data_IF_158645345146
#
_entry.id   IF_158645345146
#
_cell.length_a   1.000
_cell.length_b   1.000
_cell.length_c   1.000
_cell.angle_alpha   90.00
_cell.angle_beta   90.00
_cell.angle_gamma   90.00
#
_symmetry.space_group_name_H-M   'P 1'
#
loop_
_entity.id
_entity.type
_entity.pdbx_description
1 polymer ?
#
# COMPACT_ATOMS: atom_id res chain seq x y z
N UNK A 1 -8.11 31.99 -5.40
CA UNK A 1 -9.60 31.38 -4.88
C UNK A 1 -9.14 29.97 -4.47
N UNK A 2 -8.93 29.75 -3.39
CA UNK A 2 -8.45 28.37 -3.14
C UNK A 2 -9.43 27.33 -2.96
N UNK A 3 -9.70 26.26 -3.87
CA UNK A 3 -11.32 25.18 -3.61
C UNK A 3 -10.82 24.16 -4.56
N UNK A 4 -11.14 23.05 -4.09
CA UNK A 4 -11.25 21.60 -4.97
C UNK A 4 -9.80 20.87 -5.17
N UNK A 5 -8.93 20.61 -3.95
CA UNK A 5 -7.86 19.30 -3.77
C UNK A 5 -8.71 18.22 -3.46
N UNK A 6 -9.74 18.19 -3.20
CA UNK A 6 -10.60 17.12 -2.18
C UNK A 6 -11.84 15.99 -2.73
N UNK A 7 -11.67 16.25 -4.21
CA UNK A 7 -12.54 15.46 -5.06
C UNK A 7 -12.19 14.39 -5.76
N UNK A 8 -10.79 13.66 -6.28
CA UNK A 8 -10.46 12.78 -6.72
C UNK A 8 -10.45 11.49 -6.37
N UNK A 9 -11.14 11.30 -5.28
CA UNK A 9 -11.19 10.23 -4.50
C UNK A 9 -9.95 9.39 -4.18
N UNK A 10 -8.82 9.92 -3.80
CA UNK A 10 -7.14 9.74 -3.98
C UNK A 10 -7.17 9.32 -2.23
N UNK A 11 -6.71 7.92 -1.95
CA UNK A 11 -6.03 7.70 -0.70
C UNK A 11 -4.98 8.02 -0.04
N UNK A 12 -4.07 8.65 -1.18
CA UNK A 12 -2.83 8.46 -0.99
C UNK A 12 -2.33 9.41 -1.51
N UNK A 13 -0.98 10.21 -0.78
CA UNK A 13 -0.65 11.56 -1.64
C UNK A 13 0.38 10.88 -2.28
N UNK A 14 1.28 11.22 -3.49
CA UNK A 14 2.43 11.20 -4.28
C UNK A 14 3.23 11.35 -3.15
N UNK A 15 4.71 10.44 -3.57
CA UNK A 15 5.65 10.65 -3.16
C UNK A 15 6.86 11.98 -3.94
N UNK A 16 7.20 12.75 -2.74
CA UNK A 16 7.88 14.30 -3.50
C UNK A 16 9.24 13.94 -4.45
N UNK A 17 9.28 12.68 -3.85
CA UNK A 17 10.69 12.13 -4.70
C UNK A 17 11.29 10.39 -4.66
N UNK A 18 11.19 9.96 -5.76
CA UNK A 18 11.73 8.69 -6.24
C UNK A 18 10.16 8.47 -6.57
N UNK A 19 9.95 6.91 -6.63
CA UNK A 19 8.59 6.23 -7.21
C UNK A 19 7.97 5.76 -5.92
N UNK A 20 6.86 5.63 -5.95
CA UNK A 20 5.54 5.51 -4.86
C UNK A 20 4.34 6.29 -4.62
N UNK A 21 3.74 5.51 -3.50
CA UNK A 21 2.99 6.52 -3.07
C UNK A 21 3.24 7.10 -1.54
N UNK A 22 2.93 8.00 -1.29
CA UNK A 22 3.17 9.04 -0.01
C UNK A 22 2.28 8.38 0.83
N UNK A 23 2.23 9.79 2.37
CA UNK A 23 1.42 9.06 3.68
C UNK A 23 -0.21 9.16 3.07
N UNK A 24 -1.30 8.19 3.74
CA UNK A 24 -2.61 8.02 3.48
C UNK A 24 -3.33 9.81 3.76
N UNK A 25 -4.04 10.41 2.61
CA UNK A 25 -4.53 11.13 2.59
C UNK A 25 -5.93 11.32 3.32
N UNK A 26 -6.43 10.39 3.03
CA UNK A 26 -7.82 9.66 3.84
C UNK A 26 -7.91 8.07 4.41
N UNK A 27 -9.00 8.55 5.38
CA UNK A 27 -9.29 7.60 6.27
C UNK A 27 -9.03 6.08 5.53
N UNK A 28 -9.63 6.03 4.30
CA UNK A 28 -9.61 4.82 3.67
C UNK A 28 -8.28 4.49 3.57
N UNK A 29 -6.94 5.04 3.43
CA UNK A 29 -5.74 4.53 3.04
C UNK A 29 -5.27 4.13 4.84
N UNK A 30 -5.52 5.03 5.70
CA UNK A 30 -4.95 4.47 6.56
C UNK A 30 -6.22 2.59 6.96
N UNK A 31 -7.12 2.59 6.88
CA UNK A 31 -8.07 1.14 6.88
C UNK A 31 -7.34 0.30 5.89
N UNK A 32 -6.70 0.44 4.64
CA UNK A 32 -6.30 -0.50 3.90
C UNK A 32 -4.78 -1.10 4.35
N UNK A 33 -3.59 -0.18 4.80
CA UNK A 33 -2.50 0.13 5.89
C UNK A 33 -3.08 -0.88 6.73
N UNK A 34 -4.10 -0.52 7.91
CA UNK A 34 -4.83 -1.49 9.23
C UNK A 34 -4.49 -2.79 8.90
N UNK A 35 -5.49 -3.17 7.78
CA UNK A 35 -5.94 -4.70 7.12
C UNK A 35 -4.58 -5.39 6.71
N UNK A 36 -3.79 -4.50 6.03
CA UNK A 36 -2.38 -5.31 5.12
C UNK A 36 -1.95 -5.95 6.55
N UNK A 37 -0.95 -4.40 7.67
CA UNK A 37 -0.73 -5.01 8.88
C UNK A 37 -1.34 -6.11 9.30
N UNK A 38 -2.60 -6.68 9.59
CA UNK A 38 -3.07 -7.23 10.43
C UNK A 38 -3.18 -8.72 9.74
N UNK A 39 -2.78 -8.62 8.43
CA UNK A 39 -3.29 -10.08 7.45
C UNK A 39 -1.49 -10.10 7.44
N UNK A 40 -0.28 -9.66 7.93
CA UNK A 40 0.89 -10.26 7.90
C UNK A 40 1.13 -10.93 9.27
N UNK A 41 0.75 -10.31 10.25
CA UNK A 41 0.80 -10.73 11.59
C UNK A 41 0.00 -11.93 11.37
N UNK A 42 -1.24 -12.31 10.73
CA UNK A 42 -1.90 -13.40 10.53
C UNK A 42 -1.37 -14.78 10.12
N UNK A 43 -0.99 -14.02 8.82
CA UNK A 43 0.77 -15.07 7.89
C UNK A 43 1.77 -15.29 9.08
N UNK A 44 2.31 -14.34 9.59
CA UNK A 44 3.20 -14.68 10.28
C UNK A 44 2.98 -16.03 11.57
N UNK A 45 2.00 -15.55 12.16
CA UNK A 45 1.16 -16.87 13.52
C UNK A 45 1.40 -18.04 12.40
N UNK A 46 0.71 -18.14 11.27
CA UNK A 46 0.42 -19.59 10.99
C UNK A 46 1.58 -20.17 10.24
N UNK A 47 2.48 -18.99 10.05
CA UNK A 47 3.94 -19.59 9.29
C UNK A 47 4.41 -20.48 10.61
N UNK A 48 4.67 -19.89 12.30
CA UNK A 48 5.11 -20.37 13.41
C UNK A 48 4.54 -21.32 13.64
N UNK A 49 3.22 -21.22 13.56
CA UNK A 49 2.36 -22.87 14.20
C UNK A 49 2.74 -24.04 12.95
N UNK A 50 3.42 -24.16 11.68
CA UNK A 50 3.18 -24.55 10.54
C UNK A 50 4.48 -25.48 10.22
N UNK A 51 3.88 -26.94 9.69
CA UNK A 51 5.14 -27.92 9.15
C UNK A 51 5.51 -27.25 7.76
N UNK A 52 6.47 -27.91 7.06
CA UNK A 52 6.65 -27.52 5.57
C UNK A 52 6.06 -27.10 4.31
N UNK A 53 5.00 -27.91 4.37
CA UNK A 53 3.52 -27.29 3.84
C UNK A 53 2.79 -26.03 4.23
N UNK A 54 2.75 -25.51 5.09
CA UNK A 54 1.92 -24.41 5.81
C UNK A 54 2.72 -23.21 5.87
N UNK A 55 4.52 -23.21 5.55
CA UNK A 55 5.01 -22.15 5.50
C UNK A 55 5.25 -22.31 3.43
N UNK A 56 5.24 -22.87 3.01
CA UNK A 56 4.81 -22.69 1.69
C UNK A 56 3.31 -21.59 1.30
N UNK A 57 2.46 -21.83 1.89
CA UNK A 57 1.40 -21.34 1.97
C UNK A 57 1.34 -20.27 2.63
N UNK A 58 1.49 -19.71 3.55
CA UNK A 58 1.90 -18.32 4.28
C UNK A 58 3.08 -17.56 3.24
N UNK A 59 3.79 -18.15 2.65
CA UNK A 59 4.78 -17.24 1.59
C UNK A 59 3.93 -16.72 0.38
N UNK A 60 2.76 -17.69 -0.16
CA UNK A 60 2.53 -17.58 -1.01
C UNK A 60 1.25 -15.94 -0.86
N UNK A 61 0.90 -16.56 0.40
CA UNK A 61 -0.42 -15.42 1.04
C UNK A 61 0.40 -14.13 1.12
N UNK A 62 1.64 -14.47 1.55
CA UNK A 62 2.20 -13.02 2.01
C UNK A 62 2.11 -11.95 0.22
N UNK A 63 2.71 -13.13 -0.85
CA UNK A 63 3.39 -12.70 -2.01
C UNK A 63 1.66 -11.36 -2.49
N UNK A 64 0.48 -12.34 -2.55
CA UNK A 64 -0.86 -11.92 -2.63
C UNK A 64 -1.54 -10.82 -1.95
N UNK A 65 -0.88 -11.23 -0.65
CA UNK A 65 -1.31 -9.58 0.10
C UNK A 65 -0.57 -8.42 0.07
N UNK A 66 0.54 -8.79 -0.33
CA UNK A 66 1.57 -7.61 -0.71
C UNK A 66 1.18 -6.87 -2.08
N UNK A 67 1.10 -7.95 -3.19
CA UNK A 67 0.71 -7.67 -4.70
C UNK A 67 -0.88 -6.58 -4.68
N UNK A 68 -1.72 -7.36 -4.04
CA UNK A 68 -2.59 -6.51 -3.81
C UNK A 68 -2.42 -5.49 -2.75
N UNK A 69 -2.27 -5.12 -2.19
CA UNK A 69 -1.67 -3.69 -1.13
C UNK A 69 -1.21 -2.59 -2.19
N UNK A 70 -0.32 -3.28 -3.01
CA UNK A 70 0.79 -2.38 -3.90
C UNK A 70 -0.01 -1.60 -5.42
N UNK A 71 -1.27 -2.94 -5.25
CA UNK A 71 -2.05 -2.55 -6.51
C UNK A 71 -3.07 -1.46 -6.26
N UNK A 72 -3.75 -1.52 -4.77
CA UNK A 72 -4.45 -0.83 -4.40
C UNK A 72 -3.90 0.46 -3.88
N UNK A 73 -2.84 0.93 -3.50
CA UNK A 73 -1.88 2.01 -3.00
C UNK A 73 -1.17 2.42 -4.66
N UNK A 74 -1.01 2.17 -5.44
CA UNK A 74 -0.75 2.11 -7.02
C UNK A 74 -2.00 3.04 -7.55
N UNK A 75 -2.97 2.06 -7.88
CA UNK A 75 -4.73 2.94 -7.47
C UNK A 75 -5.04 4.05 -7.09
N UNK A 76 -4.67 3.84 -5.77
CA UNK A 76 -5.45 5.27 -5.26
C UNK A 76 -4.55 6.38 -4.60
N UNK A 77 -3.06 6.29 -5.56
CA UNK A 77 -2.66 7.39 -5.32
C UNK A 77 -3.01 8.69 -6.51
N UNK A 78 -3.00 9.28 -5.14
CA UNK A 78 -3.44 10.84 -6.67
C UNK A 78 -1.98 10.81 -7.71
N UNK A 79 -1.96 10.78 -9.19
CA UNK A 79 -1.67 10.86 -9.62
C UNK A 79 -0.78 9.67 -10.44
N UNK A 80 -1.00 8.74 -9.20
CA UNK A 80 -0.49 7.25 -9.90
C UNK A 80 0.83 7.19 -9.26
N UNK A 81 1.73 6.53 -9.45
CA UNK A 81 2.73 6.08 -9.40
C UNK A 81 3.86 6.55 -10.79
N UNK A 82 4.65 7.08 -10.50
CA UNK A 82 5.35 7.74 -11.80
C UNK A 82 7.04 8.58 -10.67
N UNK A 83 7.92 7.87 -11.40
CA UNK A 83 9.20 8.57 -10.88
C UNK A 83 9.08 10.05 -11.02
N UNK A 84 9.32 10.36 -9.74
CA UNK A 84 9.60 12.19 -9.91
C UNK A 84 11.44 12.28 -9.52
N UNK A 85 11.68 13.04 -10.11
CA UNK A 85 13.84 13.49 -9.94
C UNK A 85 13.28 15.05 -8.92
N UNK A 86 13.45 15.37 -8.05
CA UNK A 86 13.49 16.33 -7.65
C UNK A 86 14.50 17.70 -8.14
N UNK A 87 14.87 17.66 -10.15
CA UNK A 87 15.67 18.27 -10.59
C UNK A 87 14.15 19.05 -11.44
N UNK A 88 14.06 20.15 -11.06
CA UNK A 88 13.27 21.10 -12.02
C UNK A 88 13.23 22.15 -10.88
N UNK A 89 13.89 22.82 -11.08
CA UNK A 89 13.74 24.55 -10.56
C UNK A 89 13.84 24.53 -8.39
#
# INVERSE_FOLDING_TARGET
MMHKSTEDGAWFAPKRLGYGAGLPIAWQGWLVIAVYVATLAGIGLLNHMGTGGRRTAAFVLFLLATGLFLVITARRTRGGWKWRSGKED
#
